data_IF_135125165530
#
_entry.id   IF_135125165530
#
_cell.length_a   1.000
_cell.length_b   1.000
_cell.length_c   1.000
_cell.angle_alpha   90.00
_cell.angle_beta   90.00
_cell.angle_gamma   90.00
#
_symmetry.space_group_name_H-M   'P 1'
#
loop_
_entity.id
_entity.type
_entity.pdbx_description
1 polymer ?
#
# COMPACT_ATOMS: atom_id res chain seq x y z
N UNK A 1 3.14 20.08 10.59
CA UNK A 1 3.40 19.04 10.20
C UNK A 1 3.00 17.47 9.41
N UNK A 2 1.91 17.36 10.52
CA UNK A 2 0.14 16.42 9.92
C UNK A 2 -0.52 17.14 9.04
N UNK A 3 -0.87 18.28 9.11
CA UNK A 3 -1.12 19.02 7.82
C UNK A 3 -1.40 18.78 6.12
N UNK A 4 0.42 18.31 5.90
CA UNK A 4 1.22 18.25 4.43
C UNK A 4 0.71 16.66 4.44
N UNK A 5 0.32 15.67 5.08
CA UNK A 5 0.61 14.05 4.75
C UNK A 5 -1.21 14.01 3.99
N UNK A 6 -2.34 14.99 4.61
CA UNK A 6 -3.82 14.62 4.25
C UNK A 6 -3.95 15.25 3.11
N UNK A 7 -3.23 14.88 1.91
CA UNK A 7 -3.87 15.33 0.65
C UNK A 7 -4.78 15.15 0.52
N UNK A 8 -6.34 16.34 0.09
CA UNK A 8 -7.71 15.60 -0.01
C UNK A 8 -7.56 15.91 -1.42
N UNK A 9 -8.56 14.94 -2.08
CA UNK A 9 -9.29 15.51 -3.53
C UNK A 9 -9.41 16.46 -3.76
N UNK A 10 -8.90 17.26 -4.80
CA UNK A 10 -8.94 19.07 -5.42
C UNK A 10 -10.58 18.66 -6.56
N UNK A 11 -11.80 18.17 -6.20
CA UNK A 11 -13.17 18.00 -6.70
C UNK A 11 -13.65 19.42 -6.92
N UNK A 12 -14.45 19.56 -7.77
CA UNK A 12 -15.08 20.62 -7.97
C UNK A 12 -15.97 21.23 -7.05
N UNK A 13 -16.77 20.21 -6.35
CA UNK A 13 -17.05 20.68 -4.83
C UNK A 13 -16.21 20.03 -3.98
N UNK A 14 -15.74 20.75 -3.01
CA UNK A 14 -14.45 19.89 -1.98
C UNK A 14 -15.18 19.61 -0.89
N UNK A 15 -15.02 18.47 -0.45
CA UNK A 15 -15.61 17.60 0.73
C UNK A 15 -15.55 18.41 1.53
N UNK A 16 -17.06 18.53 2.68
CA UNK A 16 -16.62 18.63 3.46
C UNK A 16 -16.14 18.10 4.79
N UNK A 17 -15.69 19.25 5.90
CA UNK A 17 -14.58 18.72 7.03
C UNK A 17 -15.28 17.50 7.82
N UNK A 18 -16.97 17.41 7.88
CA UNK A 18 -17.31 15.86 8.29
C UNK A 18 -16.46 14.63 7.66
N UNK A 19 -17.15 14.89 5.95
CA UNK A 19 -16.40 13.39 5.34
C UNK A 19 -15.17 13.49 5.51
N UNK A 20 -14.02 14.40 5.65
CA UNK A 20 -12.13 13.66 5.59
C UNK A 20 -12.61 13.26 6.98
N UNK A 21 -12.93 14.13 8.07
CA UNK A 21 -13.09 13.12 9.67
C UNK A 21 -12.97 11.80 9.46
N UNK A 22 -14.20 11.29 8.76
CA UNK A 22 -15.14 10.10 8.93
C UNK A 22 -14.36 9.18 7.41
N UNK A 23 -13.66 9.62 6.55
CA UNK A 23 -12.68 8.75 6.23
C UNK A 23 -11.63 8.52 6.76
N UNK A 24 -10.98 9.53 7.28
CA UNK A 24 -9.91 9.51 8.13
C UNK A 24 -9.85 7.83 9.60
N UNK A 25 -10.89 8.66 9.97
CA UNK A 25 -11.17 7.24 10.99
C UNK A 25 -11.92 6.00 9.85
N UNK A 26 -12.57 5.55 9.15
CA UNK A 26 -12.42 4.93 8.12
C UNK A 26 -11.17 4.22 7.89
N UNK A 27 -10.17 5.09 7.15
CA UNK A 27 -8.67 4.86 7.06
C UNK A 27 -7.67 3.75 8.04
N UNK A 28 -8.44 4.59 9.17
CA UNK A 28 -7.48 3.81 10.50
C UNK A 28 -7.94 2.30 10.77
N UNK A 29 -9.69 2.91 10.73
CA UNK A 29 -9.78 1.02 11.16
C UNK A 29 -9.71 -0.07 10.00
N UNK A 30 -9.55 0.18 8.38
CA UNK A 30 -9.39 -0.81 7.98
C UNK A 30 -7.94 -0.93 7.48
N UNK A 31 -6.95 0.31 8.12
CA UNK A 31 -5.37 0.01 8.22
C UNK A 31 -5.46 -1.14 9.87
N UNK A 32 -5.91 -0.79 10.35
CA UNK A 32 -6.12 -1.90 11.85
C UNK A 32 -6.64 -3.30 11.48
N UNK A 33 -7.75 -3.11 11.01
CA UNK A 33 -8.35 -4.39 10.49
C UNK A 33 -7.37 -5.62 9.40
N UNK A 34 -7.02 -4.59 8.33
CA UNK A 34 -5.87 -5.46 7.52
C UNK A 34 -4.27 -5.52 8.49
N UNK A 35 -4.11 -5.37 9.36
CA UNK A 35 -3.16 -5.87 10.29
C UNK A 35 -3.33 -7.01 11.06
N UNK A 36 -4.61 -6.84 11.40
CA UNK A 36 -5.37 -8.12 12.51
C UNK A 36 -5.48 -9.43 11.17
N UNK A 37 -5.70 -9.34 10.51
CA UNK A 37 -6.21 -9.64 9.24
C UNK A 37 -4.58 -10.93 8.84
N UNK A 38 -3.92 -10.36 8.66
CA UNK A 38 -2.20 -10.12 8.34
C UNK A 38 -1.76 -11.26 9.53
N UNK A 39 -2.48 -10.85 10.77
CA UNK A 39 -1.52 -11.27 11.70
C UNK A 39 -2.02 -12.59 12.64
N UNK A 40 -3.48 -12.87 12.00
CA UNK A 40 -4.57 -13.99 12.34
C UNK A 40 -3.85 -15.48 11.14
N UNK A 41 -2.71 -14.98 9.93
CA UNK A 41 -1.79 -15.80 9.14
C UNK A 41 -0.64 -15.82 10.00
N UNK A 42 -0.01 -15.11 10.75
CA UNK A 42 0.79 -15.45 11.54
C UNK A 42 1.31 -16.09 12.39
N UNK A 43 -0.22 -16.23 13.39
CA UNK A 43 -0.09 -16.35 14.78
C UNK A 43 -0.48 -18.07 14.25
N UNK A 44 -1.38 -18.35 13.30
CA UNK A 44 -1.97 -19.86 12.72
C UNK A 44 -0.59 -20.68 12.35
N UNK A 45 0.14 -19.87 11.84
CA UNK A 45 1.45 -20.36 11.15
C UNK A 45 2.24 -20.96 12.28
N UNK A 46 2.50 -20.37 13.71
CA UNK A 46 3.10 -20.99 14.49
C UNK A 46 2.00 -22.29 15.42
N UNK A 47 0.80 -22.52 15.54
CA UNK A 47 0.13 -23.59 16.44
C UNK A 47 -0.39 -24.19 15.66
N UNK A 48 -0.77 -24.28 13.69
CA UNK A 48 -1.37 -24.78 13.08
C UNK A 48 -0.83 -25.93 12.41
N UNK A 49 0.19 -26.57 13.04
CA UNK A 49 0.17 -28.18 12.74
C UNK A 49 -1.57 -28.46 13.51
N UNK A 50 -2.20 -29.37 13.03
CA UNK A 50 -4.12 -29.29 14.22
C UNK A 50 -4.87 -28.34 13.50
N UNK A 51 -6.25 -28.51 12.50
CA UNK A 51 -7.51 -28.32 12.34
C UNK A 51 -7.99 -26.79 11.80
N UNK A 52 -8.23 -27.07 10.55
CA UNK A 52 -9.05 -26.27 10.25
C UNK A 52 -10.04 -25.44 11.02
N UNK A 53 -10.09 -23.62 10.70
CA UNK A 53 -11.07 -22.85 9.90
C UNK A 53 -10.05 -21.35 10.13
N UNK A 54 -10.74 -20.70 9.32
CA UNK A 54 -10.08 -19.44 8.50
C UNK A 54 -9.00 -19.19 7.93
N UNK A 55 -8.89 -19.72 7.03
CA UNK A 55 -7.50 -19.02 5.95
C UNK A 55 -8.39 -18.43 4.98
N UNK A 56 -8.21 -16.79 5.29
CA UNK A 56 -8.22 -15.45 4.64
C UNK A 56 -7.33 -15.98 3.38
N UNK A 57 -7.33 -16.16 2.42
CA UNK A 57 -6.84 -16.32 0.68
C UNK A 57 -6.40 -14.99 0.28
N UNK A 58 -5.42 -14.62 -0.50
CA UNK A 58 -4.51 -13.78 -0.38
C UNK A 58 -5.32 -12.80 -1.36
N UNK A 59 -5.95 -13.49 -2.51
CA UNK A 59 -7.11 -12.80 -3.10
C UNK A 59 -8.22 -11.63 -2.85
N UNK A 60 -8.10 -12.28 -1.29
CA UNK A 60 -9.29 -11.75 -0.11
C UNK A 60 -8.57 -10.58 0.57
N UNK A 61 -7.64 -10.50 0.73
CA UNK A 61 -6.59 -9.56 1.19
C UNK A 61 -6.38 -8.16 0.26
N UNK A 62 -6.37 -8.75 -1.25
CA UNK A 62 -5.99 -7.75 -1.99
C UNK A 62 -7.39 -6.87 -2.54
N UNK A 63 -8.36 -7.83 -2.48
CA UNK A 63 -9.68 -6.80 -2.47
C UNK A 63 -10.51 -5.80 -1.12
N UNK A 64 -10.13 -6.53 -0.23
CA UNK A 64 -10.16 -5.43 1.03
C UNK A 64 -9.11 -4.16 0.50
N UNK A 65 -8.04 -4.62 -0.04
CA UNK A 65 -7.04 -3.49 -0.12
C UNK A 65 -7.85 -2.30 -1.45
N UNK A 66 -8.06 -2.82 -2.45
CA UNK A 66 -8.92 -2.66 -3.77
C UNK A 66 -10.42 -1.49 -3.65
N UNK A 67 -11.07 -2.84 -2.48
CA UNK A 67 -12.58 -1.91 -1.78
C UNK A 67 -11.87 -0.48 -0.94
N UNK A 68 -11.04 -0.54 -0.69
CA UNK A 68 -10.74 0.49 0.86
C UNK A 68 -10.09 1.46 -0.18
N UNK A 69 -8.84 1.08 -1.08
CA UNK A 69 -8.49 2.15 -1.98
C UNK A 69 -9.61 3.16 -2.67
N UNK A 70 -10.61 2.22 -3.43
CA UNK A 70 -11.62 3.07 -4.48
C UNK A 70 -12.50 4.06 -3.45
N UNK A 71 -12.71 3.34 -1.98
CA UNK A 71 -13.64 3.81 -1.17
C UNK A 71 -12.76 5.36 -0.84
N UNK A 72 -11.56 5.50 -0.30
CA UNK A 72 -11.45 6.27 -0.14
C UNK A 72 -10.46 7.17 -1.20
N UNK A 73 -10.30 6.66 -1.80
CA UNK A 73 -9.68 7.99 -3.59
C UNK A 73 -11.36 8.48 -4.18
N UNK A 74 -12.41 8.64 -3.04
CA UNK A 74 -13.31 9.33 -3.36
C UNK A 74 -13.20 10.31 -2.69
N UNK A 75 -12.56 10.58 -1.49
CA UNK A 75 -12.05 11.72 -0.48
C UNK A 75 -10.56 12.31 -0.92
N UNK A 76 -9.53 10.93 -1.10
CA UNK A 76 -8.25 11.46 -0.65
C UNK A 76 -7.69 11.23 -1.72
N UNK A 77 -6.55 12.11 -2.11
CA UNK A 77 -5.56 12.20 -3.34
C UNK A 77 -4.80 10.84 -3.08
N UNK A 78 -4.09 10.14 -4.24
CA UNK A 78 -3.11 8.59 -4.64
C UNK A 78 -1.93 9.23 -3.55
N UNK A 79 -1.83 10.38 -3.70
CA UNK A 79 -0.64 11.17 -2.50
C UNK A 79 -0.93 10.65 -0.98
N UNK A 80 -2.16 10.67 -0.90
CA UNK A 80 -2.53 10.76 0.44
C UNK A 80 -1.67 9.87 1.38
N UNK A 81 -1.17 9.90 2.74
CA UNK A 81 -0.84 8.67 3.55
C UNK A 81 -1.41 7.25 3.41
N UNK A 82 -2.85 7.15 4.03
CA UNK A 82 -3.60 6.12 3.99
C UNK A 82 -3.80 5.37 2.59
N UNK A 83 -3.80 6.22 2.04
CA UNK A 83 -3.70 5.80 -0.15
C UNK A 83 -2.44 5.19 0.05
N UNK A 84 -1.47 5.42 0.38
CA UNK A 84 0.08 5.26 0.16
C UNK A 84 0.26 3.54 1.10
N UNK A 85 -0.25 3.95 2.04
CA UNK A 85 -0.37 2.51 2.92
C UNK A 85 -0.81 1.52 2.62
N UNK A 86 -2.43 1.67 2.26
CA UNK A 86 -2.98 0.73 1.68
C UNK A 86 -2.53 -0.18 0.21
N UNK A 87 -1.88 1.09 -0.62
CA UNK A 87 -1.65 0.34 -1.92
C UNK A 87 0.06 -0.39 -1.46
N UNK A 88 1.07 0.22 -0.19
CA UNK A 88 1.79 -0.66 0.30
C UNK A 88 1.86 -1.96 0.35
N UNK A 89 0.54 -2.56 1.23
CA UNK A 89 -0.41 -3.14 1.93
C UNK A 89 -0.57 -4.60 0.53
N UNK A 90 -1.06 -3.38 -0.38
CA UNK A 90 -1.44 -3.96 -1.91
C UNK A 90 -0.38 -4.66 -2.69
N UNK A 91 0.81 -3.99 -2.87
CA UNK A 91 2.36 -4.37 -3.35
C UNK A 91 2.59 -6.06 -2.52
N UNK A 92 3.06 -5.25 -1.17
CA UNK A 92 2.97 -6.67 -0.21
C UNK A 92 2.12 -8.15 -0.48
N UNK A 93 1.06 -8.44 -0.76
CA UNK A 93 -0.19 -9.26 -1.07
C UNK A 93 0.26 -9.54 -2.52
N UNK A 94 0.53 -8.58 -3.79
CA UNK A 94 0.82 -9.39 -4.96
C UNK A 94 2.21 -9.85 -5.02
N UNK A 95 3.06 -9.11 -4.22
CA UNK A 95 4.73 -9.94 -3.78
C UNK A 95 4.53 -11.88 -3.59
N UNK A 96 3.37 -11.58 -2.73
CA UNK A 96 3.51 -12.76 -2.31
C UNK A 96 2.53 -13.85 -2.68
N UNK A 97 1.60 -13.39 -3.88
CA UNK A 97 0.75 -14.45 -4.80
C UNK A 97 1.84 -14.55 -6.04
N UNK A 98 3.03 -13.95 -6.30
CA UNK A 98 4.01 -13.71 -7.20
C UNK A 98 3.24 -13.16 -8.30
N UNK A 99 2.54 -11.80 -8.03
CA UNK A 99 2.15 -11.47 -8.83
C UNK A 99 2.79 -9.73 -9.50
N UNK A 100 4.20 -10.33 -10.13
CA UNK A 100 5.25 -9.61 -10.26
C UNK A 100 4.60 -8.00 -10.52
N UNK A 101 3.86 -7.96 -12.08
CA UNK A 101 3.07 -6.85 -12.26
C UNK A 101 2.57 -5.84 -11.89
N UNK A 102 1.63 -6.88 -10.66
CA UNK A 102 0.95 -5.76 -9.77
C UNK A 102 1.16 -5.42 -8.54
N UNK A 103 2.57 -5.71 -8.26
CA UNK A 103 3.85 -5.24 -6.88
C UNK A 103 4.41 -3.96 -7.98
N UNK A 104 4.56 -4.07 -9.25
CA UNK A 104 5.21 -2.87 -9.84
C UNK A 104 4.54 -2.22 -10.09
N UNK A 105 3.44 -2.42 -10.32
CA UNK A 105 2.29 -1.32 -10.87
C UNK A 105 1.62 0.08 -9.22
N UNK A 106 1.72 -1.07 -8.51
CA UNK A 106 1.68 -0.66 -6.95
C UNK A 106 2.99 0.64 -6.26
N UNK A 107 3.99 -0.36 -6.66
CA UNK A 107 5.38 0.41 -6.09
C UNK A 107 5.96 1.09 -7.08
N UNK A 108 5.17 1.89 -8.63
CA UNK A 108 5.50 2.83 -9.44
C UNK A 108 4.45 3.99 -8.56
N UNK A 109 3.50 3.56 -8.45
CA UNK A 109 2.35 4.51 -7.92
C UNK A 109 2.28 5.69 -6.40
N UNK A 110 3.34 4.39 -5.68
CA UNK A 110 3.54 4.99 -4.50
C UNK A 110 5.47 5.47 -4.04
N UNK A 111 6.10 5.08 -5.23
CA UNK A 111 7.50 5.85 -5.33
C UNK A 111 7.67 7.55 -5.06
N UNK A 112 6.92 8.13 -5.79
CA UNK A 112 7.14 9.32 -6.40
C UNK A 112 6.38 10.04 -4.91
N UNK A 113 4.81 10.14 -4.04
CA UNK A 113 4.86 10.42 -3.25
C UNK A 113 5.89 10.49 -2.04
N UNK A 114 6.43 8.79 -1.82
CA UNK A 114 7.26 8.53 -0.87
C UNK A 114 8.11 9.63 -1.03
N UNK A 115 8.63 9.76 -1.89
CA UNK A 115 9.95 10.55 -2.27
C UNK A 115 10.03 11.99 -1.81
N UNK A 116 8.43 12.78 -1.23
CA UNK A 116 7.52 14.26 -1.11
C UNK A 116 7.58 14.00 0.49
N UNK A 117 7.20 12.81 0.77
CA UNK A 117 6.78 12.83 2.25
C UNK A 117 8.36 12.01 3.00
N UNK A 118 9.13 11.43 2.82
CA UNK A 118 10.45 11.20 3.66
C UNK A 118 11.03 12.01 3.35
N UNK A 119 12.19 12.63 4.34
CA UNK A 119 13.32 13.17 4.28
C UNK A 119 14.05 12.83 2.74
N UNK A 120 15.02 13.70 2.43
CA UNK A 120 16.05 13.47 1.30
C UNK A 120 16.98 12.64 1.24
N UNK A 121 17.02 11.91 2.65
CA UNK A 121 18.02 10.79 3.07
C UNK A 121 17.29 9.67 4.28
N UNK A 122 16.66 8.62 2.88
CA UNK A 122 15.22 8.15 3.78
C UNK A 122 15.39 6.64 3.52
N UNK A 123 15.91 5.37 4.69
CA UNK A 123 15.59 4.78 4.47
C UNK A 123 14.35 3.52 3.91
N UNK A 124 13.37 4.47 4.27
CA UNK A 124 11.99 3.75 3.53
C UNK A 124 12.15 3.91 2.40
N UNK A 125 12.63 4.99 1.57
CA UNK A 125 12.39 5.56 0.12
C UNK A 125 13.62 4.40 -0.71
N UNK A 126 14.79 4.44 -0.58
CA UNK A 126 15.75 3.49 -0.90
C UNK A 126 15.29 2.18 -0.77
N UNK A 127 14.78 1.42 0.21
CA UNK A 127 14.27 0.15 0.60
C UNK A 127 12.88 0.46 -0.85
N UNK A 128 11.94 1.37 -1.21
CA UNK A 128 11.15 1.24 -1.90
C UNK A 128 12.18 1.10 -3.26
N UNK A 129 12.82 2.11 -4.08
CA UNK A 129 13.47 2.14 -4.98
C UNK A 129 14.19 0.11 -5.26
N UNK A 130 14.80 -0.06 -4.12
CA UNK A 130 15.36 -1.49 -4.24
C UNK A 130 14.50 -2.54 -4.79
N UNK A 131 13.17 -2.31 -4.06
CA UNK A 131 12.10 -3.29 -4.00
C UNK A 131 11.66 -3.35 -6.02
N UNK A 132 11.53 -2.15 -6.33
CA UNK A 132 11.63 -1.56 -7.52
C UNK A 132 12.56 -2.11 -8.24
N UNK A 133 13.82 -1.91 -8.37
CA UNK A 133 15.03 -2.13 -8.86
C UNK A 133 14.75 -3.51 -9.03
N UNK A 134 14.52 -4.50 -8.05
CA UNK A 134 14.59 -6.09 -8.58
C UNK A 134 13.14 -6.54 -9.34
N UNK A 135 12.14 -6.02 -9.01
CA UNK A 135 10.73 -6.53 -9.66
C UNK A 135 11.47 -5.92 -11.24
N UNK A 136 12.31 -4.61 -12.02
CA UNK A 136 12.31 -4.64 -13.06
C UNK A 136 12.95 -5.12 -13.49
N UNK A 137 14.12 -5.85 -12.95
CA UNK A 137 14.93 -6.97 -13.48
C UNK A 137 14.25 -8.34 -13.28
N UNK A 138 13.38 -8.79 -12.65
CA UNK A 138 12.49 -9.85 -12.48
C UNK A 138 11.54 -10.10 -14.02
N UNK A 139 10.96 -8.84 -14.22
CA UNK A 139 9.95 -8.67 -15.67
C UNK A 139 11.39 -8.16 -16.41
N UNK A 140 12.54 -8.64 -16.61
CA UNK A 140 13.33 -8.28 -17.78
C UNK A 140 13.66 -6.43 -18.16
N UNK A 141 13.38 -6.05 -17.75
CA UNK A 141 13.25 -4.62 -17.80
C UNK A 141 14.21 -4.14 -17.37
N UNK A 142 15.52 -4.58 -17.79
CA UNK A 142 16.88 -4.29 -17.39
C UNK A 142 17.51 -2.66 -17.46
N UNK A 143 17.22 -1.89 -18.31
CA UNK A 143 17.43 -0.38 -18.10
C UNK A 143 17.20 0.14 -16.96
N UNK A 144 15.18 0.02 -16.73
CA UNK A 144 14.29 0.07 -15.85
C UNK A 144 15.18 -0.06 -14.03
N UNK A 145 15.29 -1.05 -14.11
CA UNK A 145 15.88 -1.86 -12.98
C UNK A 145 17.17 -1.48 -12.80
N UNK A 146 18.42 -1.47 -13.71
CA UNK A 146 19.62 -0.72 -13.43
C UNK A 146 19.45 0.64 -13.10
N UNK A 147 18.71 1.64 -13.30
CA UNK A 147 18.73 3.20 -13.36
C UNK A 147 17.66 3.43 -11.60
N UNK A 148 16.86 1.82 -11.18
CA UNK A 148 16.00 2.41 -9.75
C UNK A 148 17.52 1.58 -8.77
N UNK A 149 18.12 1.25 -9.26
CA UNK A 149 19.06 0.25 -7.88
C UNK A 149 19.52 1.27 -8.04
N UNK A 150 20.63 2.37 -8.42
CA UNK A 150 21.09 3.06 -8.31
C UNK A 150 21.31 4.89 -7.75
N UNK A 151 19.20 4.63 -6.87
CA UNK A 151 18.42 5.48 -6.50
C UNK A 151 18.85 5.96 -5.13
#
# INVERSE_FOLDING_TARGET
QDKEKLEIRKLHDPPSAETVRDMIKYARNVIEEFRRAKHYKYILYHLFIVFLDFFIPPSELLEICELSLDKMGAVFEESNVYMLHMMYQAMGVCLYVQDWEGALRYGQKIIRPYSKHYPSYSLNVASMWLKLGRLYMALENRPAGVKALKR
#
